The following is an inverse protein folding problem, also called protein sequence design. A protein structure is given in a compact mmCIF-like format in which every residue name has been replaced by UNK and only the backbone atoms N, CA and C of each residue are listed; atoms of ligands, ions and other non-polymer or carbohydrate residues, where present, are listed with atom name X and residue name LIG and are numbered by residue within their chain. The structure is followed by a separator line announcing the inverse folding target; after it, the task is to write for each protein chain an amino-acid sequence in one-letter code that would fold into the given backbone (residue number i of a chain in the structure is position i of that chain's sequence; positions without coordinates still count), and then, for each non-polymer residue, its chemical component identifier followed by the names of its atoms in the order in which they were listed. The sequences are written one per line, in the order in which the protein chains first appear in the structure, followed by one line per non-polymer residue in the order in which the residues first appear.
data_IF_835120618892
#
_entry.id   IF_835120618892
#
_cell.length_a   1.000
_cell.length_b   1.000
_cell.length_c   1.000
_cell.angle_alpha   90.00
_cell.angle_beta   90.00
_cell.angle_gamma   90.00
#
_symmetry.space_group_name_H-M   'P 1'
#
loop_
_entity.id
_entity.type
_entity.pdbx_description
1 polymer ?
#
# COMPACT_ATOMS: atom_id res chain seq x y z
N UNK A 1 -0.20 46.31 54.97
CA UNK A 1 0.87 45.08 54.92
C UNK A 1 0.28 44.21 54.04
N UNK A 2 0.87 44.02 52.63
CA UNK A 2 0.12 42.79 52.30
C UNK A 2 0.96 41.56 51.75
N UNK A 3 -0.08 40.63 52.06
CA UNK A 3 0.88 39.19 51.70
C UNK A 3 0.53 38.79 49.95
N UNK A 4 1.54 39.05 49.71
CA UNK A 4 1.81 38.10 48.28
C UNK A 4 1.37 36.75 48.15
N UNK A 5 1.33 36.32 46.48
CA UNK A 5 1.43 34.80 45.98
C UNK A 5 0.84 33.15 46.86
N UNK A 6 -0.26 33.61 46.14
CA UNK A 6 0.13 31.98 45.42
C UNK A 6 -1.24 31.42 44.37
N UNK A 7 -0.48 30.92 43.58
CA UNK A 7 -0.82 30.10 42.08
C UNK A 7 -1.48 28.80 41.98
N UNK A 8 -2.51 28.72 41.62
CA UNK A 8 -2.85 27.21 41.57
C UNK A 8 -3.67 27.63 40.42
N UNK A 9 -3.71 27.25 39.58
CA UNK A 9 -4.38 27.40 37.93
C UNK A 9 -5.07 25.73 38.19
N UNK A 10 -6.13 25.92 38.04
CA UNK A 10 -7.21 24.16 38.03
C UNK A 10 -7.22 24.52 36.54
N UNK A 11 -6.50 24.21 35.91
CA UNK A 11 -6.68 23.49 34.48
C UNK A 11 -7.46 22.23 34.73
N UNK A 12 -8.32 21.96 34.64
CA UNK A 12 -10.16 21.03 35.11
C UNK A 12 -9.70 20.48 33.42
N UNK A 13 -8.54 19.58 33.65
CA UNK A 13 -8.37 19.12 31.66
C UNK A 13 -9.75 18.04 31.15
N UNK A 14 -10.11 18.91 30.38
CA UNK A 14 -10.73 18.75 29.60
C UNK A 14 -10.68 17.33 28.58
N UNK A 15 -10.90 16.21 29.56
CA UNK A 15 -11.26 14.92 28.76
C UNK A 15 -12.06 14.96 27.68
N UNK A 16 -11.76 15.00 26.53
CA UNK A 16 -11.74 14.96 25.29
C UNK A 16 -11.37 13.41 25.23
N UNK A 17 -12.24 12.08 25.74
CA UNK A 17 -12.48 11.28 25.20
C UNK A 17 -12.11 11.21 23.99
N UNK A 18 -11.32 11.36 23.60
CA UNK A 18 -11.04 10.98 22.19
C UNK A 18 -11.77 9.53 22.04
N UNK A 19 -13.36 9.43 21.68
CA UNK A 19 -13.80 8.88 21.24
C UNK A 19 -13.15 7.94 20.15
N UNK A 20 -11.89 6.63 20.70
CA UNK A 20 -11.18 6.01 19.88
C UNK A 20 -12.63 5.59 18.12
N UNK A 21 -12.35 6.01 17.12
CA UNK A 21 -13.37 6.14 16.19
C UNK A 21 -12.58 4.55 16.01
N UNK A 22 -13.44 3.42 15.93
CA UNK A 22 -12.80 2.02 15.98
C UNK A 22 -13.14 1.99 14.32
N UNK A 23 -11.66 1.43 13.96
CA UNK A 23 -11.64 1.28 12.36
C UNK A 23 -12.55 0.86 11.46
N UNK A 24 -13.40 1.07 11.19
CA UNK A 24 -14.78 0.74 10.30
C UNK A 24 -13.76 -0.83 9.49
N UNK A 25 -12.63 -0.69 9.11
CA UNK A 25 -12.04 -1.68 7.91
C UNK A 25 -11.02 -2.59 8.12
N UNK A 26 -11.34 -3.52 7.09
CA UNK A 26 -9.94 -4.48 7.45
C UNK A 26 -9.32 -4.64 6.19
N UNK A 27 -8.13 -4.78 6.58
CA UNK A 27 -6.64 -4.11 5.51
C UNK A 27 -6.34 -5.76 5.14
N UNK A 28 -5.88 -5.78 4.20
CA UNK A 28 -5.13 -7.07 3.65
C UNK A 28 -4.56 -6.77 2.43
N UNK A 29 -3.83 -8.21 1.69
CA UNK A 29 -2.87 -7.98 0.42
C UNK A 29 -3.99 -8.79 -0.43
N UNK A 30 -4.21 -8.27 -1.85
CA UNK A 30 -4.57 -9.04 -2.83
C UNK A 30 -4.02 -11.20 -3.20
N UNK A 31 -4.30 -11.53 -3.49
CA UNK A 31 -4.05 -13.26 -4.16
C UNK A 31 -3.43 -11.94 -5.40
N UNK A 32 -2.03 -12.46 -5.56
CA UNK A 32 -1.26 -11.99 -7.28
C UNK A 32 -1.33 -12.90 -7.76
N UNK A 33 -1.43 -12.93 -9.08
CA UNK A 33 -1.47 -13.90 -9.99
C UNK A 33 -0.62 -13.60 -11.05
N UNK A 34 -0.39 -12.46 -11.50
CA UNK A 34 0.53 -11.70 -12.97
C UNK A 34 1.23 -10.73 -12.64
N UNK A 35 2.33 -10.00 -13.06
CA UNK A 35 2.59 -8.62 -13.29
C UNK A 35 2.99 -8.58 -15.09
N UNK A 36 2.42 -7.45 -15.47
CA UNK A 36 2.60 -6.98 -16.83
C UNK A 36 3.43 -5.10 -16.62
N UNK A 37 4.50 -5.66 -17.79
CA UNK A 37 5.17 -4.01 -17.69
C UNK A 37 6.50 -4.71 -18.70
N UNK A 38 6.78 -3.38 -19.24
CA UNK A 38 7.03 -3.37 -20.72
C UNK A 38 8.38 -3.97 -20.50
N UNK A 39 9.28 -5.23 -21.63
CA UNK A 39 10.59 -5.55 -21.43
C UNK A 39 11.43 -4.59 -21.38
N UNK A 40 11.44 -3.48 -21.18
CA UNK A 40 12.55 -2.42 -21.14
C UNK A 40 12.02 -1.35 -20.68
N UNK A 41 12.76 -1.10 -19.89
CA UNK A 41 12.49 0.59 -19.29
C UNK A 41 13.41 1.60 -18.85
N UNK A 42 13.40 2.71 -19.44
CA UNK A 42 14.11 3.46 -19.79
C UNK A 42 14.46 4.59 -18.39
N UNK A 43 16.16 4.40 -18.21
CA UNK A 43 16.64 5.54 -17.14
C UNK A 43 16.09 7.00 -17.07
N UNK A 44 15.98 7.25 -15.94
CA UNK A 44 15.25 8.96 -15.41
C UNK A 44 13.40 8.99 -16.33
N UNK A 45 12.91 7.85 -16.94
CA UNK A 45 11.73 8.15 -17.20
C UNK A 45 10.37 6.94 -16.35
N UNK A 46 9.57 7.38 -16.53
CA UNK A 46 8.38 6.86 -16.04
C UNK A 46 8.23 5.54 -16.86
N UNK A 47 7.39 4.70 -16.24
CA UNK A 47 7.22 3.78 -16.61
C UNK A 47 5.85 2.82 -15.76
N UNK A 48 4.90 1.80 -16.19
CA UNK A 48 3.55 1.81 -15.68
C UNK A 48 3.86 -0.12 -15.15
N UNK A 49 3.21 -0.28 -14.12
CA UNK A 49 3.54 -1.74 -13.88
C UNK A 49 1.80 -1.83 -13.35
N UNK A 50 1.45 -3.25 -14.35
CA UNK A 50 0.22 -3.67 -14.23
C UNK A 50 0.34 -4.64 -13.37
N UNK A 51 -0.31 -5.25 -12.16
CA UNK A 51 -0.99 -6.15 -11.40
C UNK A 51 -2.15 -7.01 -11.47
N UNK A 52 -2.03 -8.14 -11.82
CA UNK A 52 -3.25 -8.83 -11.78
C UNK A 52 -3.28 -9.65 -10.94
N UNK A 53 -4.41 -10.22 -10.00
CA UNK A 53 -4.84 -10.47 -8.57
C UNK A 53 -6.08 -11.27 -8.81
N UNK A 54 -6.62 -11.48 -7.20
CA UNK A 54 -8.02 -11.25 -6.91
C UNK A 54 -8.03 -11.11 -5.34
N UNK A 55 -9.41 -10.55 -5.29
CA UNK A 55 -9.53 -9.97 -3.85
C UNK A 55 -9.84 -11.61 -3.04
N UNK A 56 -9.91 -11.73 -2.17
CA UNK A 56 -10.73 -13.35 -1.01
C UNK A 56 -11.99 -13.42 -1.14
N UNK A 57 -13.06 -12.34 -1.24
CA UNK A 57 -14.13 -11.90 -1.58
C UNK A 57 -14.47 -10.77 -2.24
N UNK A 58 -15.59 -10.84 -2.47
CA UNK A 58 -16.45 -9.11 -2.97
C UNK A 58 -16.24 -8.30 -1.89
N UNK A 59 -16.37 -7.09 -2.73
CA UNK A 59 -16.63 -5.81 -1.54
C UNK A 59 -14.77 -5.51 -1.48
N UNK A 60 -14.14 -6.13 -1.45
CA UNK A 60 -12.57 -5.57 -0.91
C UNK A 60 -12.67 -4.57 -2.51
N UNK A 61 -11.51 -3.86 -1.75
CA UNK A 61 -11.32 -2.99 -2.99
C UNK A 61 -9.61 -2.24 -2.71
N UNK A 62 -9.47 -1.55 -3.71
CA UNK A 62 -7.38 -1.61 -3.41
C UNK A 62 -7.50 -0.06 -2.97
N UNK A 63 -6.74 -0.25 -1.47
CA UNK A 63 -6.54 1.26 -0.57
C UNK A 63 -5.65 2.22 -0.83
N UNK A 64 -4.35 1.30 -1.60
CA UNK A 64 -3.12 1.65 -1.36
C UNK A 64 -2.00 0.71 -2.15
N UNK A 65 -0.91 1.28 -2.69
CA UNK A 65 0.47 0.32 -2.80
C UNK A 65 1.48 0.87 -1.48
N UNK A 66 1.90 -0.52 -1.14
CA UNK A 66 3.64 0.21 -0.61
C UNK A 66 4.34 -0.69 -1.39
N UNK A 67 5.51 0.14 -1.48
CA UNK A 67 6.49 0.68 -2.53
C UNK A 67 7.77 0.58 -1.90
N UNK A 68 8.87 -0.86 -2.26
CA UNK A 68 10.19 -0.83 -1.40
C UNK A 68 11.12 -1.09 -2.55
N UNK A 69 11.99 -0.05 -2.93
CA UNK A 69 12.86 0.28 -3.98
C UNK A 69 14.28 -0.12 -3.78
N UNK A 70 15.14 -0.76 -3.96
CA UNK A 70 16.58 -0.83 -3.78
C UNK A 70 16.81 -0.37 -5.32
N UNK A 71 18.45 -0.42 -5.37
CA UNK A 71 19.11 -0.52 -6.43
C UNK A 71 18.75 -1.04 -7.63
N UNK A 72 18.45 -2.26 -7.57
CA UNK A 72 18.40 -3.62 -8.71
C UNK A 72 16.95 -4.38 -8.63
N UNK A 73 15.98 -3.58 -7.73
CA UNK A 73 14.86 -4.43 -7.71
C UNK A 73 13.55 -3.31 -6.69
N UNK A 74 12.30 -3.53 -7.03
CA UNK A 74 11.28 -2.86 -6.41
C UNK A 74 10.35 -3.86 -6.70
N UNK A 75 9.82 -3.91 -5.06
CA UNK A 75 8.99 -4.62 -4.52
C UNK A 75 7.18 -3.65 -4.39
N UNK A 76 6.22 -4.33 -4.98
CA UNK A 76 4.96 -3.70 -4.75
C UNK A 76 4.39 -4.34 -4.27
N UNK A 77 3.96 -4.08 -2.72
CA UNK A 77 2.42 -4.82 -2.08
C UNK A 77 1.32 -4.25 -2.04
N UNK A 78 0.56 -4.51 -3.12
CA UNK A 78 -1.06 -3.41 -3.30
C UNK A 78 -1.71 -4.59 -1.47
N UNK A 79 -2.25 -3.59 -1.64
CA UNK A 79 -3.14 -3.30 0.14
C UNK A 79 -4.32 -2.97 -0.41
N UNK A 80 -5.28 -3.93 -0.23
CA UNK A 80 -6.97 -3.67 -0.12
C UNK A 80 -7.78 -3.42 1.16
N UNK A 81 -8.87 -3.19 1.15
CA UNK A 81 -9.80 -3.27 2.37
C UNK A 81 -10.93 -3.37 2.39
N UNK A 82 -11.94 -3.81 3.15
CA UNK A 82 -13.15 -3.85 3.41
C UNK A 82 -14.00 -3.20 4.34
N UNK A 83 -15.15 -2.59 4.12
CA UNK A 83 -15.43 -2.49 5.45
C UNK A 83 -15.90 -3.62 6.21
N UNK A 84 -16.16 -3.42 7.82
CA UNK A 84 -16.68 -4.46 8.19
C UNK A 84 -17.91 -4.92 8.42
N UNK A 85 -18.99 -3.86 7.76
CA UNK A 85 -20.37 -4.19 8.22
C UNK A 85 -20.82 -5.21 6.86
N UNK A 86 -19.87 -4.95 5.85
CA UNK A 86 -20.46 -5.99 4.72
C UNK A 86 -20.35 -7.48 4.42
N UNK A 87 -21.72 -8.01 4.35
CA UNK A 87 -22.20 -9.08 3.99
C UNK A 87 -21.53 -9.87 2.68
N UNK A 88 -20.78 -10.96 2.35
CA UNK A 88 -20.35 -11.00 1.02
C UNK A 88 -19.93 -12.34 0.77
N UNK A 89 -20.33 -13.40 -0.54
CA UNK A 89 -19.93 -14.64 -0.50
C UNK A 89 -18.41 -14.78 -0.74
N UNK A 90 -18.22 -15.87 0.10
CA UNK A 90 -16.68 -17.06 0.03
C UNK A 90 -16.41 -16.90 -1.26
N UNK A 91 -15.76 -15.76 -2.67
CA UNK A 91 -15.40 -16.66 -3.32
C UNK A 91 -14.63 -15.16 -4.38
N UNK A 92 -13.20 -15.96 -5.16
CA UNK A 92 -12.44 -15.04 -4.80
C UNK A 92 -12.86 -14.47 -6.58
N UNK A 93 -12.71 -13.12 -6.04
CA UNK A 93 -13.22 -12.07 -7.13
C UNK A 93 -12.01 -11.72 -8.29
N UNK A 94 -11.64 -11.16 -9.58
CA UNK A 94 -10.30 -10.95 -10.38
C UNK A 94 -10.28 -9.61 -9.88
N UNK A 95 -9.23 -8.88 -9.98
CA UNK A 95 -8.86 -7.79 -9.75
C UNK A 95 -7.55 -7.11 -10.09
N UNK A 96 -7.49 -5.65 -10.49
CA UNK A 96 -6.20 -5.57 -11.38
C UNK A 96 -5.51 -4.26 -10.41
N UNK A 97 -4.77 -3.79 -10.27
CA UNK A 97 -3.92 -2.09 -9.91
C UNK A 97 -2.65 -2.13 -10.95
N UNK A 98 -2.44 -0.54 -10.85
CA UNK A 98 -1.56 0.05 -11.55
C UNK A 98 -0.59 0.92 -10.84
N UNK A 99 0.95 0.79 -11.10
CA UNK A 99 1.78 1.94 -10.33
C UNK A 99 2.64 2.27 -11.21
N UNK A 100 2.70 3.54 -11.44
CA UNK A 100 3.34 4.33 -11.93
C UNK A 100 4.99 4.32 -11.42
N UNK A 101 5.91 4.50 -11.91
CA UNK A 101 6.97 4.11 -11.13
C UNK A 101 8.72 5.09 -11.97
N UNK A 102 9.10 5.66 -11.49
CA UNK A 102 10.59 6.39 -12.12
C UNK A 102 11.64 5.29 -12.11
N UNK A 103 12.03 5.21 -13.32
CA UNK A 103 13.16 4.10 -13.36
C UNK A 103 14.57 5.11 -13.00
N UNK A 104 14.76 4.46 -11.57
CA UNK A 104 16.07 5.42 -10.73
C UNK A 104 17.62 4.23 -11.18
N UNK A 105 16.97 3.36 -11.49
CA UNK A 105 18.68 2.20 -11.70
C UNK A 105 19.43 2.62 -12.58
N UNK A 106 20.64 2.72 -12.54
CA UNK A 106 22.13 2.34 -13.82
C UNK A 106 22.26 1.03 -14.01
N UNK A 107 21.78 -0.45 -13.64
CA UNK A 107 21.82 -1.25 -13.65
C UNK A 107 20.89 -1.95 -14.65
N UNK A 108 21.77 -2.53 -15.97
CA UNK A 108 21.48 -3.43 -17.08
C UNK A 108 19.93 -3.91 -16.90
N UNK A 109 19.60 -4.09 -15.64
CA UNK A 109 18.30 -4.85 -15.39
C UNK A 109 17.94 -4.41 -14.25
N UNK A 110 16.47 -4.38 -14.14
CA UNK A 110 15.71 -4.14 -12.68
C UNK A 110 14.36 -5.12 -12.32
N UNK A 111 14.68 -5.34 -11.42
CA UNK A 111 13.44 -6.83 -10.68
C UNK A 111 12.26 -6.40 -10.14
N UNK A 112 11.69 -6.17 -10.63
CA UNK A 112 9.71 -5.89 -10.41
C UNK A 112 8.92 -7.24 -9.80
N UNK A 113 8.81 -7.16 -7.82
CA UNK A 113 7.92 -8.10 -7.79
C UNK A 113 6.86 -7.66 -6.95
N UNK A 114 5.94 -8.30 -7.30
CA UNK A 114 4.75 -8.27 -6.97
C UNK A 114 4.62 -9.26 -5.45
N UNK A 115 4.20 -8.32 -4.08
CA UNK A 115 3.97 -9.24 -3.02
C UNK A 115 2.49 -9.71 -2.58
N UNK A 116 1.88 -10.61 -2.96
CA UNK A 116 0.17 -10.48 -2.91
C UNK A 116 0.51 -11.16 -1.15
N UNK A 117 -0.83 -11.75 -1.02
CA UNK A 117 -1.16 -12.72 0.47
C UNK A 117 0.08 -13.88 0.92
N UNK A 118 -0.24 -14.37 -0.22
CA UNK A 118 0.47 -16.45 0.07
C UNK A 118 1.29 -16.39 -0.80
N UNK A 119 1.72 -15.38 -1.93
CA UNK A 119 2.92 -15.60 -3.02
C UNK A 119 3.43 -14.51 -3.27
N UNK A 120 4.67 -14.74 -3.99
CA UNK A 120 5.19 -13.57 -4.64
C UNK A 120 5.38 -13.66 -6.39
N UNK A 121 5.28 -12.48 -7.03
CA UNK A 121 5.44 -12.83 -8.90
C UNK A 121 6.69 -11.72 -8.96
N UNK A 122 7.29 -12.32 -9.84
CA UNK A 122 8.86 -11.59 -10.32
C UNK A 122 8.76 -11.32 -11.88
N UNK A 123 8.96 -10.16 -12.21
CA UNK A 123 9.34 -9.89 -13.48
C UNK A 123 10.86 -8.75 -13.88
N UNK A 124 11.67 -9.89 -14.32
CA UNK A 124 13.03 -9.13 -14.69
C UNK A 124 12.77 -8.25 -16.00
N UNK A 125 12.58 -7.12 -16.02
CA UNK A 125 13.06 -5.54 -17.36
C UNK A 125 14.50 -5.23 -17.73
N UNK A 126 14.80 -5.47 -18.84
CA UNK A 126 16.00 -4.23 -19.40
C UNK A 126 15.82 -3.17 -19.24
N UNK A 127 16.99 -1.97 -18.71
CA UNK A 127 17.11 -1.14 -18.56
C UNK A 127 17.75 -0.65 -19.69
N UNK A 128 17.61 0.73 -20.22
CA UNK A 128 18.00 0.94 -21.51
C UNK A 128 18.26 2.49 -21.02
N UNK A 129 19.61 3.25 -21.45
CA UNK A 129 20.23 4.12 -21.00
C UNK A 129 19.90 5.67 -22.22
#
# INVERSE_FOLDING_TARGET
MKPELLISLLILTLGCKIVGQEDEFIYGKIYVNSIVVDDSVKFGETFTVKIYGSFPTPGWQIFKHEINETESKIEITPIARIRKDIIVPQVLTPCSTSVELLCKTKSDSLKIVAVGRTSKIEKTVRVVK
#
